data_IF_015507493040
#
_entry.id   IF_015507493040
#
_cell.length_a   1.000
_cell.length_b   1.000
_cell.length_c   1.000
_cell.angle_alpha   90.00
_cell.angle_beta   90.00
_cell.angle_gamma   90.00
#
_symmetry.space_group_name_H-M   'P 1'
#
loop_
_entity.id
_entity.type
_entity.pdbx_description
1 polymer ?
#
# COMPACT_ATOMS: atom_id res chain seq x y z
N UNK A 1 -58.22 -24.07 76.59
CA UNK A 1 -59.33 -22.93 76.01
C UNK A 1 -58.75 -21.49 75.96
N UNK A 2 -58.49 -20.91 74.83
CA UNK A 2 -58.29 -19.43 74.67
C UNK A 2 -56.82 -19.05 74.40
N UNK A 3 -56.51 -18.44 73.51
CA UNK A 3 -56.99 -17.83 72.19
C UNK A 3 -55.64 -17.68 71.38
N UNK A 4 -55.45 -17.56 69.81
CA UNK A 4 -54.63 -16.87 69.05
C UNK A 4 -55.11 -15.63 68.76
N UNK A 5 -54.16 -14.77 69.15
CA UNK A 5 -53.74 -13.53 68.70
C UNK A 5 -52.55 -13.25 67.67
N UNK A 6 -52.64 -12.96 66.60
CA UNK A 6 -51.78 -12.54 65.36
C UNK A 6 -51.27 -11.03 66.16
N UNK A 7 -50.37 -11.00 65.77
CA UNK A 7 -49.94 -9.68 65.75
C UNK A 7 -48.43 -9.37 64.64
N UNK A 8 -48.73 -8.65 63.71
CA UNK A 8 -48.21 -8.39 62.52
C UNK A 8 -46.69 -7.66 62.74
N UNK A 9 -45.74 -8.53 62.10
CA UNK A 9 -44.20 -8.19 62.19
C UNK A 9 -44.15 -6.67 61.19
N UNK A 10 -43.36 -5.58 62.12
CA UNK A 10 -43.79 -4.62 61.68
C UNK A 10 -42.86 -4.25 60.68
N UNK A 11 -43.06 -3.25 59.80
CA UNK A 11 -42.50 -2.68 58.46
C UNK A 11 -41.32 -2.45 58.73
N UNK A 12 -40.16 -3.02 58.38
CA UNK A 12 -38.55 -2.45 58.56
C UNK A 12 -38.21 -1.75 57.66
N UNK A 13 -37.90 -0.52 58.14
CA UNK A 13 -37.20 0.47 57.21
C UNK A 13 -35.84 -0.09 56.55
N UNK A 14 -35.87 -0.64 55.17
CA UNK A 14 -34.27 -0.62 54.62
C UNK A 14 -33.54 0.25 54.24
N UNK A 15 -32.37 1.06 55.25
CA UNK A 15 -31.78 1.82 55.53
C UNK A 15 -31.24 1.97 53.62
N UNK A 16 -31.47 2.88 52.74
CA UNK A 16 -30.94 3.16 51.52
C UNK A 16 -29.99 3.71 51.42
N UNK A 17 -29.08 3.45 52.89
CA UNK A 17 -27.25 4.29 52.75
C UNK A 17 -26.27 2.98 52.04
N UNK A 18 -26.87 1.67 51.83
CA UNK A 18 -26.10 0.51 51.56
C UNK A 18 -25.75 0.81 50.55
N UNK A 19 -26.32 1.13 49.05
CA UNK A 19 -25.98 1.70 47.77
C UNK A 19 -24.87 2.23 47.01
N UNK A 20 -24.55 3.28 48.48
CA UNK A 20 -23.89 4.86 47.84
C UNK A 20 -22.38 4.51 47.89
N UNK A 21 -22.19 3.37 48.64
CA UNK A 21 -20.83 3.85 48.91
C UNK A 21 -19.68 2.69 47.94
N UNK A 22 -20.28 1.72 46.95
CA UNK A 22 -19.71 0.97 46.15
C UNK A 22 -19.69 1.52 44.91
N UNK A 23 -20.74 2.41 44.83
CA UNK A 23 -20.71 3.41 43.25
C UNK A 23 -19.71 4.56 42.94
N UNK A 24 -18.71 4.86 44.14
CA UNK A 24 -17.68 5.40 44.25
C UNK A 24 -16.41 5.62 43.78
N UNK A 25 -16.13 3.88 44.18
CA UNK A 25 -14.96 3.34 43.69
C UNK A 25 -15.02 2.76 42.54
N UNK A 26 -16.49 2.45 41.73
CA UNK A 26 -16.10 2.22 40.50
C UNK A 26 -16.09 3.44 38.86
N UNK A 27 -15.83 4.75 39.71
CA UNK A 27 -16.10 5.68 38.98
C UNK A 27 -14.57 6.16 38.53
N UNK A 28 -13.53 5.96 39.33
CA UNK A 28 -12.30 6.33 39.15
C UNK A 28 -11.10 5.70 37.68
N UNK A 29 -11.54 4.19 37.77
CA UNK A 29 -11.06 3.52 36.88
C UNK A 29 -11.19 3.72 35.60
N UNK A 30 -11.80 4.49 34.79
CA UNK A 30 -13.12 4.53 33.90
C UNK A 30 -11.99 5.93 32.81
N UNK A 31 -10.84 6.22 33.73
CA UNK A 31 -9.96 7.84 32.84
C UNK A 31 -8.65 7.41 32.68
N UNK A 32 -8.35 6.39 32.42
CA UNK A 32 -6.88 5.85 31.59
C UNK A 32 -7.78 5.70 29.85
N UNK A 33 -7.92 6.47 28.78
CA UNK A 33 -8.61 5.84 27.53
C UNK A 33 -6.69 5.69 27.19
N UNK A 34 -7.25 5.06 25.92
CA UNK A 34 -5.90 4.46 25.15
C UNK A 34 -4.97 5.69 24.39
N UNK A 35 -4.10 5.49 25.34
CA UNK A 35 -2.99 7.07 24.39
C UNK A 35 -2.66 6.70 23.04
N UNK A 36 -2.33 7.57 22.31
CA UNK A 36 -1.88 7.76 21.10
C UNK A 36 -0.79 6.62 20.77
N UNK A 37 -1.23 5.73 19.72
CA UNK A 37 -0.28 5.17 19.26
C UNK A 37 0.86 5.23 18.65
N UNK A 38 1.81 5.90 18.71
CA UNK A 38 2.99 6.03 17.98
C UNK A 38 3.19 4.66 17.24
N UNK A 39 3.39 4.73 15.80
CA UNK A 39 3.35 3.43 14.60
C UNK A 39 4.87 4.30 14.64
N UNK A 40 5.83 4.50 14.95
CA UNK A 40 7.19 4.45 14.03
C UNK A 40 7.64 3.83 12.81
N UNK A 41 8.11 4.37 11.92
CA UNK A 41 8.14 4.09 10.09
C UNK A 41 10.03 3.74 10.29
N UNK A 42 10.36 2.85 9.38
CA UNK A 42 11.74 2.81 9.29
C UNK A 42 12.19 2.33 8.15
N UNK A 43 12.16 3.45 7.08
CA UNK A 43 12.95 3.31 6.19
C UNK A 43 13.86 2.47 6.05
N UNK A 44 13.93 1.39 4.46
CA UNK A 44 14.99 0.99 4.53
C UNK A 44 15.62 0.92 2.70
N UNK A 45 16.71 0.87 2.81
CA UNK A 45 16.99 0.94 0.85
C UNK A 45 17.44 -0.56 0.50
N UNK A 46 16.94 -1.26 1.15
CA UNK A 46 17.05 -2.58 0.23
C UNK A 46 16.13 -3.33 0.82
N UNK A 47 14.77 -4.38 0.02
CA UNK A 47 14.21 -4.96 0.06
C UNK A 47 14.40 -6.65 -0.07
N UNK A 48 14.11 -7.57 0.63
CA UNK A 48 14.54 -8.76 0.25
C UNK A 48 13.34 -9.77 -0.15
N UNK A 49 12.87 -10.17 -0.63
CA UNK A 49 11.65 -11.09 -1.81
C UNK A 49 12.10 -12.34 -1.91
N UNK A 50 11.43 -13.40 -1.41
CA UNK A 50 11.88 -14.61 -1.99
C UNK A 50 10.34 -15.28 -3.33
N UNK A 51 11.06 -15.51 -4.44
CA UNK A 51 10.47 -16.42 -5.47
C UNK A 51 10.24 -17.75 -5.70
N UNK A 52 9.41 -17.86 -6.01
CA UNK A 52 8.77 -19.57 -6.25
C UNK A 52 8.51 -19.67 -7.36
N UNK A 53 9.25 -20.81 -8.45
CA UNK A 53 9.15 -21.28 -9.44
C UNK A 53 7.89 -22.23 -9.31
N UNK A 54 6.54 -21.85 -9.89
CA UNK A 54 5.80 -22.99 -9.83
C UNK A 54 5.98 -24.16 -10.49
N UNK A 55 6.55 -24.40 -11.73
CA UNK A 55 7.02 -25.69 -12.84
C UNK A 55 8.45 -26.20 -11.64
N UNK A 56 9.17 -25.82 -11.21
CA UNK A 56 10.74 -26.35 -10.53
C UNK A 56 10.38 -26.81 -9.48
N UNK A 57 9.13 -26.21 -8.40
CA UNK A 57 8.95 -26.06 -6.72
C UNK A 57 10.41 -25.30 -6.28
N UNK A 58 11.02 -24.76 -6.86
CA UNK A 58 12.30 -24.14 -5.79
C UNK A 58 11.58 -22.50 -5.30
N UNK A 59 11.83 -22.44 -4.53
CA UNK A 59 12.12 -21.00 -3.40
C UNK A 59 13.70 -20.26 -3.38
N UNK A 60 13.95 -19.01 -4.00
CA UNK A 60 14.94 -18.07 -4.14
C UNK A 60 15.01 -17.20 -3.47
N UNK A 61 16.01 -16.73 -2.35
CA UNK A 61 15.68 -15.38 -1.59
C UNK A 61 16.38 -14.34 -2.48
N UNK A 62 16.10 -13.03 -2.54
CA UNK A 62 17.08 -12.44 -3.59
C UNK A 62 16.99 -11.02 -2.83
N UNK A 63 17.64 -9.93 -3.16
CA UNK A 63 17.82 -8.85 -2.52
C UNK A 63 17.45 -7.69 -4.05
N UNK A 64 16.90 -6.27 -3.19
CA UNK A 64 16.71 -5.58 -4.28
C UNK A 64 17.11 -4.37 -4.11
N UNK A 65 17.65 -3.71 -3.93
CA UNK A 65 17.88 -2.33 -3.81
C UNK A 65 16.38 -1.33 -4.08
N UNK A 66 15.98 -0.51 -3.43
CA UNK A 66 14.66 0.98 -3.59
C UNK A 66 15.42 0.93 -5.12
N UNK A 67 14.42 1.30 -5.73
CA UNK A 67 14.53 2.15 -7.35
C UNK A 67 15.34 0.83 -8.40
N UNK A 68 15.59 0.22 -7.93
CA UNK A 68 16.51 -1.06 -8.57
C UNK A 68 15.71 -1.93 -9.04
N UNK A 69 15.74 -2.18 -10.47
CA UNK A 69 14.81 -3.13 -11.17
C UNK A 69 15.66 -4.59 -10.61
N UNK A 70 15.23 -5.90 -10.35
CA UNK A 70 15.48 -6.98 -10.13
C UNK A 70 14.86 -7.93 -11.15
N UNK A 71 15.92 -8.97 -11.72
CA UNK A 71 14.51 -9.80 -12.88
C UNK A 71 14.84 -11.31 -11.82
N UNK A 72 13.34 -11.62 -11.84
CA UNK A 72 13.10 -13.43 -11.48
C UNK A 72 12.27 -13.96 -12.34
N UNK A 73 13.41 -14.44 -13.12
CA UNK A 73 12.25 -15.70 -14.14
C UNK A 73 12.15 -14.55 -15.56
N UNK A 74 10.60 -14.83 -15.91
CA UNK A 74 9.57 -13.47 -16.54
C UNK A 74 9.42 -11.86 -15.75
N UNK A 75 9.93 -11.57 -14.60
CA UNK A 75 9.47 -10.91 -13.57
C UNK A 75 10.70 -10.11 -13.65
N UNK A 76 10.07 -9.05 -14.13
CA UNK A 76 11.25 -7.78 -13.22
C UNK A 76 10.64 -6.95 -12.49
N UNK A 77 10.98 -6.85 -11.17
CA UNK A 77 10.14 -6.25 -9.77
C UNK A 77 11.28 -5.20 -9.47
N UNK A 78 10.78 -4.38 -8.82
CA UNK A 78 11.22 -2.79 -8.76
C UNK A 78 10.19 -1.98 -7.67
N UNK A 79 11.01 -2.36 -6.55
CA UNK A 79 10.30 -1.81 -5.20
C UNK A 79 10.68 -0.18 -5.21
N UNK A 80 9.81 0.30 -4.90
CA UNK A 80 9.80 2.32 -4.37
C UNK A 80 9.76 2.71 -3.08
N UNK A 81 9.70 1.51 -2.39
CA UNK A 81 9.61 1.83 -0.72
C UNK A 81 9.48 0.73 0.00
N UNK A 82 10.75 0.86 0.69
CA UNK A 82 10.56 -0.43 1.68
C UNK A 82 10.23 0.25 3.23
N UNK A 83 9.56 -0.23 4.61
CA UNK A 83 9.77 0.18 5.56
C UNK A 83 9.35 -1.24 6.36
N UNK A 84 9.98 -1.04 7.53
CA UNK A 84 10.16 -1.77 8.65
C UNK A 84 9.08 -1.21 9.92
N UNK A 85 8.70 -2.16 11.00
CA UNK A 85 8.50 -1.00 12.19
C UNK A 85 10.01 -1.44 13.22
N UNK A 86 9.79 -0.60 14.11
CA UNK A 86 11.00 -1.00 15.70
C UNK A 86 10.60 -1.77 16.49
N UNK A 87 12.04 -3.03 16.94
CA UNK A 87 11.81 -3.72 17.41
C UNK A 87 10.71 -3.70 18.80
N UNK A 88 10.44 -2.82 19.42
CA UNK A 88 9.33 -1.98 20.30
C UNK A 88 8.01 -2.48 19.99
N UNK A 89 7.66 -2.32 18.41
CA UNK A 89 6.39 -2.79 18.31
C UNK A 89 5.93 -4.27 17.37
N UNK A 90 4.79 -5.07 17.61
CA UNK A 90 4.81 -6.16 16.17
C UNK A 90 5.73 -5.88 14.88
N UNK A 91 6.40 -7.19 14.35
CA UNK A 91 7.48 -7.06 13.54
C UNK A 91 6.05 -6.79 12.44
N UNK A 92 5.96 -5.67 11.61
CA UNK A 92 5.58 -5.85 10.63
C UNK A 92 6.21 -4.95 9.04
N UNK A 93 6.55 -5.37 8.12
CA UNK A 93 7.44 -4.69 7.21
C UNK A 93 6.42 -4.98 5.89
N UNK A 94 6.33 -3.65 4.94
CA UNK A 94 5.63 -3.57 4.28
C UNK A 94 6.34 -3.01 3.06
N UNK A 95 6.16 -3.04 2.18
CA UNK A 95 6.79 -2.49 0.55
C UNK A 95 5.82 -2.02 -0.34
N UNK A 96 5.86 -1.22 -1.19
CA UNK A 96 5.42 -0.69 -2.35
C UNK A 96 6.20 -1.19 -3.35
N UNK A 97 5.49 -1.96 -4.29
CA UNK A 97 6.27 -2.58 -5.53
C UNK A 97 5.85 -2.80 -7.04
N UNK A 98 6.70 -2.18 -8.17
CA UNK A 98 6.10 -2.55 -9.33
C UNK A 98 6.54 -3.60 -9.59
N UNK A 99 5.59 -4.49 -10.23
CA UNK A 99 5.80 -5.78 -11.38
C UNK A 99 5.65 -6.04 -12.81
N UNK A 100 6.51 -6.19 -13.53
CA UNK A 100 6.45 -5.98 -14.81
C UNK A 100 6.72 -7.25 -15.54
N UNK A 101 5.82 -8.15 -16.52
CA UNK A 101 6.31 -9.36 -17.06
C UNK A 101 6.98 -8.82 -18.35
N UNK A 102 8.11 -9.79 -18.75
CA UNK A 102 8.57 -9.49 -19.77
C UNK A 102 8.33 -10.64 -20.64
N UNK A 103 7.78 -10.43 -22.29
CA UNK A 103 6.80 -11.10 -22.70
C UNK A 103 8.05 -12.01 -23.92
N UNK A 104 7.62 -12.51 -24.50
CA UNK A 104 8.70 -13.33 -25.14
C UNK A 104 9.19 -12.30 -26.57
N UNK A 105 7.98 -11.59 -26.93
CA UNK A 105 8.77 -10.29 -28.28
C UNK A 105 9.40 -9.23 -27.10
N UNK A 106 10.03 -9.66 -25.80
CA UNK A 106 10.91 -8.53 -25.22
C UNK A 106 10.21 -6.82 -24.58
N UNK A 107 8.92 -7.29 -24.88
CA UNK A 107 8.06 -5.98 -24.26
C UNK A 107 7.90 -6.23 -23.08
N UNK A 108 7.66 -5.06 -22.08
CA UNK A 108 7.69 -5.43 -20.77
C UNK A 108 6.07 -4.82 -20.10
N UNK A 109 5.16 -5.45 -19.64
CA UNK A 109 3.99 -5.07 -19.45
C UNK A 109 3.92 -5.16 -17.52
N UNK A 110 3.22 -3.84 -17.10
CA UNK A 110 3.01 -4.18 -15.87
C UNK A 110 1.72 -4.91 -15.48
N UNK A 111 2.21 -5.92 -14.86
CA UNK A 111 1.33 -6.78 -14.05
C UNK A 111 0.72 -6.49 -12.77
N UNK A 112 1.42 -5.97 -12.11
CA UNK A 112 1.32 -5.16 -10.55
C UNK A 112 2.19 -3.91 -9.89
N UNK A 113 1.27 -3.14 -9.35
CA UNK A 113 1.83 -2.16 -8.62
C UNK A 113 1.08 -1.74 -7.26
N UNK A 114 1.60 -2.46 -6.09
CA UNK A 114 0.85 -2.15 -4.89
C UNK A 114 1.44 -2.22 -3.70
N UNK A 115 1.25 -2.13 -2.85
CA UNK A 115 1.52 -2.40 -1.21
C UNK A 115 1.82 -4.22 -1.01
N UNK A 116 2.89 -4.73 -0.56
CA UNK A 116 2.77 -6.15 -0.42
C UNK A 116 3.80 -6.08 1.50
N UNK A 117 2.83 -7.09 2.07
CA UNK A 117 2.88 -7.47 3.34
C UNK A 117 3.74 -8.60 3.91
N UNK A 118 4.76 -8.80 4.60
CA UNK A 118 5.63 -9.67 4.56
C UNK A 118 4.67 -10.26 5.71
N UNK A 119 3.79 -9.95 7.16
CA UNK A 119 3.15 -10.86 7.66
C UNK A 119 2.15 -11.76 7.18
N UNK A 120 1.57 -10.67 5.83
CA UNK A 120 0.71 -11.28 5.11
C UNK A 120 0.85 -11.76 3.62
N UNK A 121 1.95 -12.31 3.65
CA UNK A 121 1.85 -12.40 1.93
C UNK A 121 0.51 -13.08 0.92
N UNK A 122 -0.25 -13.54 1.46
CA UNK A 122 -1.50 -14.24 0.58
C UNK A 122 -2.62 -13.39 0.47
N UNK A 123 -2.60 -11.71 1.07
CA UNK A 123 -3.02 -10.88 1.05
C UNK A 123 -3.11 -9.81 -0.55
N UNK A 124 -1.81 -9.49 -0.56
CA UNK A 124 -1.19 -8.62 -1.73
C UNK A 124 0.44 -9.67 -2.19
N UNK A 125 0.29 -10.93 -2.74
CA UNK A 125 1.20 -11.77 -3.34
C UNK A 125 1.62 -11.17 -4.47
N UNK A 126 2.39 -11.24 -5.72
CA UNK A 126 2.03 -11.69 -6.68
C UNK A 126 2.30 -12.85 -7.36
N UNK A 127 1.12 -13.18 -7.46
CA UNK A 127 0.68 -14.34 -8.43
C UNK A 127 0.45 -14.54 -9.51
N UNK A 128 1.75 -14.92 -10.26
CA UNK A 128 2.12 -15.31 -11.43
C UNK A 128 1.66 -16.59 -12.14
N UNK A 129 0.96 -16.97 -13.27
CA UNK A 129 0.90 -18.54 -13.48
C UNK A 129 2.22 -18.96 -13.33
N UNK A 130 3.17 -18.82 -13.29
CA UNK A 130 4.46 -19.66 -13.20
C UNK A 130 5.19 -19.25 -12.32
N UNK A 131 5.29 -18.06 -11.77
CA UNK A 131 6.20 -17.53 -10.54
C UNK A 131 5.03 -17.02 -9.23
N UNK A 132 6.01 -17.36 -8.22
CA UNK A 132 5.39 -15.89 -7.13
C UNK A 132 6.24 -15.52 -6.64
N UNK A 133 5.77 -14.30 -6.29
CA UNK A 133 6.55 -13.87 -5.29
C UNK A 133 6.37 -12.87 -4.37
N UNK A 134 6.84 -12.86 -3.25
CA UNK A 134 6.64 -11.83 -2.15
C UNK A 134 7.41 -11.67 -1.19
N UNK A 135 7.07 -10.34 -0.35
CA UNK A 135 8.53 -9.68 0.33
C UNK A 135 8.59 -10.48 1.32
N UNK A 136 9.70 -10.82 1.98
CA UNK A 136 9.96 -11.44 3.01
C UNK A 136 10.76 -10.66 4.70
N UNK A 137 11.43 -9.01 4.23
CA UNK A 137 11.91 -8.24 5.14
C UNK A 137 12.27 -6.86 4.71
N UNK A 138 12.37 -5.95 5.13
CA UNK A 138 13.53 -5.05 4.54
C UNK A 138 14.85 -4.42 5.62
N UNK A 139 15.96 -4.62 4.77
CA UNK A 139 17.26 -4.28 5.80
C UNK A 139 18.04 -3.10 5.32
N UNK A 140 18.90 -2.64 6.43
CA UNK A 140 20.03 -0.92 5.57
C UNK A 140 19.47 0.09 6.31
N UNK A 141 18.16 -0.21 6.71
CA UNK A 141 17.46 1.34 6.89
C UNK A 141 17.90 1.68 8.38
N UNK A 142 17.79 3.20 8.05
CA UNK A 142 18.43 3.68 9.94
C UNK A 142 17.52 4.69 9.95
N UNK A 143 16.66 5.15 8.82
CA UNK A 143 15.90 6.58 8.95
C UNK A 143 14.57 6.62 9.93
N UNK A 144 14.25 6.22 10.86
CA UNK A 144 13.03 6.83 11.33
C UNK A 144 12.09 7.62 10.67
N UNK A 145 10.62 7.90 9.94
CA UNK A 145 10.18 8.68 9.84
C UNK A 145 9.11 8.27 11.15
N UNK A 146 8.96 9.48 12.08
CA UNK A 146 7.67 9.63 12.83
C UNK A 146 6.68 9.61 12.00
N UNK A 147 5.61 9.21 12.71
CA UNK A 147 4.45 9.46 11.89
C UNK A 147 3.61 11.10 12.03
N UNK A 148 3.19 11.52 10.59
CA UNK A 148 2.47 12.90 11.31
C UNK A 148 1.49 13.22 11.77
N UNK A 149 1.98 14.09 12.87
CA UNK A 149 1.05 14.63 14.13
C UNK A 149 -0.48 14.26 13.22
N UNK A 150 -1.22 13.77 13.79
CA UNK A 150 -2.80 14.56 13.07
C UNK A 150 -3.70 16.20 13.37
N UNK A 151 -4.06 16.26 12.37
CA UNK A 151 -4.00 17.66 12.26
C UNK A 151 -5.28 18.31 12.75
N UNK A 152 -5.74 17.80 13.63
CA UNK A 152 -6.72 18.06 14.86
C UNK A 152 -5.42 19.47 15.46
N UNK A 153 -4.37 19.09 15.42
CA UNK A 153 -3.83 20.55 16.36
C UNK A 153 -4.04 21.98 14.62
N UNK A 154 -4.43 21.67 13.87
CA UNK A 154 -4.81 23.12 13.52
C UNK A 154 -6.00 23.57 14.86
N UNK A 155 -4.86 24.47 15.60
CA UNK A 155 -5.88 25.18 16.76
C UNK A 155 -6.40 26.52 15.51
N UNK A 156 -7.49 26.75 15.66
CA UNK A 156 -7.79 28.13 14.39
C UNK A 156 -7.45 29.77 14.64
N UNK A 157 -6.98 29.78 15.90
CA UNK A 157 -6.93 30.74 17.01
C UNK A 157 -5.06 31.25 17.10
N UNK A 158 -4.12 30.97 16.36
CA UNK A 158 -2.77 31.30 16.78
C UNK A 158 -2.97 31.80 15.04
N UNK A 159 -2.98 33.58 15.34
CA UNK A 159 -3.01 34.35 14.04
C UNK A 159 -1.31 34.22 13.20
N UNK A 160 -1.00 33.50 12.15
CA UNK A 160 -0.14 33.22 11.38
C UNK A 160 0.27 34.64 10.88
N UNK A 161 1.29 35.35 11.10
CA UNK A 161 1.24 36.59 10.79
C UNK A 161 2.28 36.61 9.31
N UNK A 162 1.32 37.14 8.01
CA UNK A 162 2.14 36.57 6.91
C UNK A 162 3.49 37.62 6.34
N UNK A 163 4.52 36.55 6.38
CA UNK A 163 5.26 37.31 5.42
C UNK A 163 5.51 38.32 4.47
N UNK A 164 5.98 39.30 4.45
CA UNK A 164 5.83 40.90 3.53
C UNK A 164 6.09 40.19 2.50
N UNK A 165 6.92 38.97 1.38
CA UNK A 165 7.81 39.43 0.54
C UNK A 165 6.93 38.35 -0.94
N UNK A 166 5.54 37.96 -0.90
CA UNK A 166 5.19 37.31 -2.23
C UNK A 166 4.11 37.79 -2.92
N UNK A 167 4.07 39.31 -3.37
CA UNK A 167 3.38 39.44 -3.67
C UNK A 167 3.59 40.22 -5.02
N UNK A 168 4.97 40.54 -5.10
CA UNK A 168 5.23 41.69 -7.03
C UNK A 168 5.80 41.01 -8.29
N UNK A 169 4.91 39.48 -8.37
CA UNK A 169 6.24 38.71 -9.28
C UNK A 169 4.53 38.22 -10.09
N UNK A 170 3.26 38.72 -10.10
CA UNK A 170 2.09 38.23 -10.48
C UNK A 170 1.23 39.20 -11.75
N UNK A 171 2.33 40.43 -11.71
CA UNK A 171 1.04 41.52 -12.94
C UNK A 171 2.08 42.41 -14.12
N UNK A 172 2.24 41.11 -15.20
CA UNK A 172 2.55 41.76 -16.43
C UNK A 172 2.28 40.57 -17.55
N UNK A 173 1.11 40.87 -17.67
CA UNK A 173 0.46 40.08 -19.38
C UNK A 173 0.82 41.27 -20.54
N UNK A 174 1.01 40.87 -21.64
CA UNK A 174 1.65 41.81 -22.71
C UNK A 174 -0.04 41.74 -23.72
N UNK A 175 -0.13 43.10 -24.40
CA UNK A 175 -1.96 43.13 -24.98
C UNK A 175 -1.38 43.04 -26.40
N UNK A 176 -3.18 42.46 -26.80
CA UNK A 176 -3.15 42.15 -28.35
C UNK A 176 -3.63 42.94 -29.44
N UNK A 177 -3.38 42.28 -30.52
CA UNK A 177 -3.11 43.58 -31.32
C UNK A 177 -3.83 43.04 -33.10
N UNK A 178 -4.67 43.18 -33.72
CA UNK A 178 -5.08 42.80 -34.42
C UNK A 178 -5.03 42.47 -35.63
N UNK A 179 -5.45 41.93 -36.93
CA UNK A 179 -6.35 41.94 -37.98
C UNK A 179 -6.83 40.73 -38.49
N UNK A 180 -7.71 40.73 -39.52
CA UNK A 180 -8.67 40.00 -40.07
C UNK A 180 -8.83 39.22 -41.00
N UNK A 181 -9.28 38.58 -41.70
CA UNK A 181 -10.09 38.15 -43.01
C UNK A 181 -10.61 37.28 -43.27
N UNK A 182 -12.15 37.15 -43.42
CA UNK A 182 -13.16 35.81 -44.05
C UNK A 182 -13.28 36.44 -45.81
N UNK A 183 -13.93 35.38 -46.51
CA UNK A 183 -14.53 34.68 -46.35
C UNK A 183 -15.17 33.22 -47.03
N UNK A 184 -16.59 32.82 -46.58
CA UNK A 184 -17.62 32.09 -47.65
C UNK A 184 -16.87 30.45 -47.84
N UNK A 185 -17.89 28.96 -47.99
CA UNK A 185 -19.07 28.98 -48.00
C UNK A 185 -19.84 27.83 -47.23
N UNK A 186 -20.51 27.19 -46.62
CA UNK A 186 -21.32 25.98 -46.42
C UNK A 186 -21.82 25.44 -47.77
N UNK A 187 -22.69 24.61 -48.03
CA UNK A 187 -22.93 23.46 -47.54
C UNK A 187 -22.34 21.93 -47.85
N UNK A 188 -23.01 20.68 -46.91
CA UNK A 188 -23.30 19.48 -47.61
C UNK A 188 -23.08 18.42 -46.66
N UNK A 189 -23.88 17.61 -46.22
CA UNK A 189 -24.50 16.16 -45.87
C UNK A 189 -25.10 15.42 -46.58
N UNK A 190 -25.48 14.31 -47.40
CA UNK A 190 -25.60 13.14 -45.75
C UNK A 190 -24.68 12.01 -46.08
N UNK A 191 -25.04 11.21 -45.20
CA UNK A 191 -25.70 9.26 -45.19
C UNK A 191 -24.17 8.91 -45.57
N UNK A 192 -23.72 8.02 -44.67
CA UNK A 192 -23.35 6.80 -44.17
C UNK A 192 -23.57 5.65 -43.36
N UNK A 193 -24.44 5.39 -42.98
CA UNK A 193 -24.57 4.10 -42.18
C UNK A 193 -24.42 2.75 -42.43
N UNK A 194 -23.84 2.04 -41.46
CA UNK A 194 -23.61 0.90 -41.59
C UNK A 194 -23.71 0.01 -40.45
N UNK A 195 -24.87 -0.92 -40.21
CA UNK A 195 -25.15 -1.36 -38.53
C UNK A 195 -24.34 -2.96 -38.66
N UNK A 196 -23.62 -2.70 -37.46
CA UNK A 196 -22.91 -4.24 -37.27
C UNK A 196 -24.20 -5.31 -36.68
N UNK A 197 -23.77 -6.89 -37.08
CA UNK A 197 -25.00 -7.44 -36.88
C UNK A 197 -24.96 -8.09 -35.57
N UNK A 198 -25.73 -8.94 -35.21
CA UNK A 198 -25.82 -9.26 -33.81
C UNK A 198 -25.59 -10.16 -32.65
N UNK A 199 -25.04 -10.05 -31.56
CA UNK A 199 -24.00 -10.89 -30.90
C UNK A 199 -24.95 -11.70 -30.25
N UNK A 200 -25.15 -12.81 -30.40
CA UNK A 200 -25.56 -13.87 -29.85
C UNK A 200 -24.78 -14.37 -28.22
N UNK A 201 -25.16 -14.64 -27.08
CA UNK A 201 -24.73 -15.01 -26.37
C UNK A 201 -24.18 -14.92 -25.09
N UNK A 202 -24.19 -13.67 -24.10
CA UNK A 202 -22.99 -12.97 -23.34
C UNK A 202 -23.02 -13.94 -22.08
N UNK A 203 -21.72 -14.48 -21.87
CA UNK A 203 -21.28 -15.26 -21.45
C UNK A 203 -20.50 -14.23 -20.52
N UNK A 204 -20.66 -14.14 -19.02
CA UNK A 204 -19.49 -12.33 -18.48
C UNK A 204 -18.02 -13.16 -18.29
N UNK A 205 -17.36 -13.29 -19.05
CA UNK A 205 -15.92 -13.52 -19.05
C UNK A 205 -15.93 -12.39 -18.40
N UNK A 206 -15.33 -12.06 -16.93
CA UNK A 206 -14.30 -10.98 -16.89
C UNK A 206 -13.25 -11.50 -17.11
N UNK A 207 -12.45 -10.76 -18.48
CA UNK A 207 -11.08 -10.79 -18.68
C UNK A 207 -10.35 -10.26 -17.86
N UNK A 208 -9.03 -11.64 -17.77
CA UNK A 208 -7.95 -10.79 -16.92
C UNK A 208 -7.18 -10.11 -17.44
N UNK A 209 -7.08 -8.45 -15.98
CA UNK A 209 -6.93 -7.91 -15.91
C UNK A 209 -5.73 -7.59 -17.00
N UNK A 210 -5.63 -6.73 -18.51
CA UNK A 210 -4.53 -6.46 -19.50
C UNK A 210 -3.68 -5.39 -18.62
N UNK A 211 -2.56 -6.06 -19.19
CA UNK A 211 -1.66 -5.05 -17.88
C UNK A 211 -1.20 -3.86 -19.08
N UNK A 212 -0.68 -2.77 -18.09
CA UNK A 212 -0.12 -1.46 -18.51
C UNK A 212 0.90 -1.66 -19.39
N UNK A 213 1.23 -1.36 -21.04
CA UNK A 213 2.78 -1.86 -21.65
C UNK A 213 3.60 -0.58 -20.77
N UNK A 214 4.55 -1.22 -20.32
CA UNK A 214 5.83 0.04 -19.38
C UNK A 214 7.10 -0.23 -20.35
N UNK A 215 7.76 0.94 -21.00
CA UNK A 215 9.03 0.85 -21.41
C UNK A 215 9.90 -0.27 -20.68
N UNK A 216 10.64 -1.63 -21.41
CA UNK A 216 11.46 -2.40 -20.79
C UNK A 216 12.63 -1.72 -20.00
N UNK A 217 12.62 -1.89 -18.84
CA UNK A 217 14.55 -1.68 -17.46
C UNK A 217 14.92 -2.92 -17.43
N UNK A 218 16.19 -2.44 -18.10
CA UNK A 218 17.05 -2.77 -17.71
C UNK A 218 17.56 -3.66 -16.25
N UNK A 219 17.51 -4.86 -16.38
CA UNK A 219 17.71 -5.54 -14.67
C UNK A 219 19.01 -5.08 -14.17
N UNK A 220 18.96 -4.56 -13.17
CA UNK A 220 20.30 -4.34 -12.31
C UNK A 220 21.03 -6.33 -12.23
N UNK A 221 20.22 -7.01 -11.99
CA UNK A 221 20.51 -8.34 -11.26
C UNK A 221 19.86 -9.04 -11.46
N UNK A 222 19.91 -10.57 -12.16
CA UNK A 222 18.96 -11.43 -12.69
C UNK A 222 19.08 -12.65 -12.07
N UNK A 223 18.22 -13.72 -11.14
CA UNK A 223 17.80 -14.35 -10.04
C UNK A 223 17.07 -15.40 -11.17
N UNK A 224 17.52 -16.63 -12.01
CA UNK A 224 17.28 -17.56 -11.95
C UNK A 224 17.20 -19.01 -10.86
N UNK A 225 16.17 -19.44 -11.12
CA UNK A 225 15.76 -20.54 -10.03
C UNK A 225 17.02 -22.21 -10.47
N UNK A 226 17.60 -21.96 -12.28
CA UNK A 226 18.50 -22.66 -12.75
C UNK A 226 19.76 -22.99 -11.89
N UNK A 227 19.59 -24.18 -11.58
CA UNK A 227 21.21 -24.71 -11.13
C UNK A 227 22.57 -23.89 -10.68
N UNK A 228 22.58 -24.29 -9.17
CA UNK A 228 23.75 -23.37 -8.35
C UNK A 228 25.19 -23.93 -9.69
N UNK A 229 25.17 -24.40 -10.28
CA UNK A 229 25.96 -24.86 -11.38
C UNK A 229 26.87 -23.73 -11.18
N UNK A 230 26.28 -22.46 -12.03
CA UNK A 230 27.12 -21.26 -12.57
C UNK A 230 27.83 -20.35 -11.66
N UNK A 231 27.33 -20.61 -9.76
CA UNK A 231 28.39 -20.15 -8.85
C UNK A 231 29.60 -20.76 -8.88
N UNK A 232 29.86 -22.04 -8.92
CA UNK A 232 30.92 -23.02 -8.21
C UNK A 232 31.86 -23.04 -9.50
N UNK A 233 31.53 -22.41 -10.64
CA UNK A 233 32.45 -22.32 -11.91
C UNK A 233 32.95 -20.98 -12.33
N UNK A 234 32.83 -19.88 -10.99
CA UNK A 234 33.80 -18.79 -10.79
C UNK A 234 34.44 -18.90 -10.14
N UNK A 235 34.53 -19.83 -9.50
CA UNK A 235 35.34 -19.57 -7.79
C UNK A 235 36.70 -20.67 -8.36
N UNK A 236 36.50 -21.53 -9.36
CA UNK A 236 37.36 -23.12 -10.09
C UNK A 236 38.10 -22.57 -11.11
N UNK A 237 38.47 -21.29 -11.41
CA UNK A 237 39.31 -20.78 -12.44
C UNK A 237 41.32 -20.30 -11.75
N UNK A 238 42.02 -20.67 -10.62
CA UNK A 238 43.01 -20.19 -10.46
C UNK A 238 44.13 -20.70 -9.83
N UNK A 239 44.85 -21.69 -10.66
CA UNK A 239 46.62 -21.14 -10.77
C UNK A 239 46.75 -22.65 -11.51
N UNK A 240 47.34 -21.79 -12.88
CA UNK A 240 48.56 -22.37 -13.62
C UNK A 240 49.51 -22.03 -12.93
#
# INVERSE_FOLDING_TARGET
MLLLRNASPARGSHSVAARAACALVAACAVAAGPGPARADKIKNPTAIFAGLDKITGRIISFEAAVDETVQFGALQITPRVCYTRPATEPQNTTAFIEVDEVTFSNEARRIFGGWIFASSPGLHGIEHPIYDVWLTTCKGGKDVIPDPVDPDKFDPLKPTQPDPKVSQQRRQSPPAGVTASAPRTQPGAPSGAVPPAPVAGGQIGVAAPQGVPVAPRQPTQRFFPTNQRTLMERDGGGNR
#
